data_IF_939320934858
#
_entry.id   IF_939320934858
#
_cell.length_a   1.000
_cell.length_b   1.000
_cell.length_c   1.000
_cell.angle_alpha   90.00
_cell.angle_beta   90.00
_cell.angle_gamma   90.00
#
_symmetry.space_group_name_H-M   'P 1'
#
loop_
_entity.id
_entity.type
_entity.pdbx_description
1 polymer ?
#
# COMPACT_ATOMS: atom_id res chain seq x y z
N UNK A 1 1.94 17.26 -24.84
CA UNK A 1 1.44 17.97 -26.33
C UNK A 1 0.20 17.97 -26.40
N UNK A 2 -0.61 18.02 -25.38
CA UNK A 2 -2.15 18.02 -25.43
C UNK A 2 -3.24 16.52 -25.21
N UNK A 3 -2.44 15.91 -25.69
CA UNK A 3 -2.55 14.27 -25.84
C UNK A 3 -2.48 13.62 -24.60
N UNK A 4 -3.06 12.51 -23.82
CA UNK A 4 -3.32 12.04 -22.31
C UNK A 4 -1.75 10.92 -22.68
N UNK A 5 -0.68 11.06 -21.79
CA UNK A 5 0.19 10.26 -21.60
C UNK A 5 -0.42 9.12 -20.55
N UNK A 6 0.49 8.00 -20.03
CA UNK A 6 0.10 7.05 -19.27
C UNK A 6 1.51 6.72 -18.11
N UNK A 7 1.06 6.58 -17.09
CA UNK A 7 2.11 5.92 -16.19
C UNK A 7 1.10 4.54 -15.76
N UNK A 8 1.95 3.53 -16.05
CA UNK A 8 1.89 1.92 -15.83
C UNK A 8 2.48 1.58 -14.49
N UNK A 9 2.16 1.46 -13.16
CA UNK A 9 2.51 0.88 -12.29
C UNK A 9 2.69 -0.83 -12.20
N UNK A 10 3.84 -1.36 -12.14
CA UNK A 10 4.50 -2.04 -12.32
C UNK A 10 3.86 -3.39 -10.58
N UNK A 11 2.75 -4.20 -10.54
CA UNK A 11 2.92 -4.66 -9.41
C UNK A 11 3.39 -6.23 -8.96
N UNK A 12 3.20 -7.03 -9.85
CA UNK A 12 3.84 -8.65 -9.52
C UNK A 12 4.29 -9.22 -11.12
N UNK A 13 5.87 -9.73 -10.53
CA UNK A 13 6.27 -10.64 -10.86
C UNK A 13 5.22 -12.41 -10.64
N UNK A 14 4.72 -12.50 -12.25
CA UNK A 14 3.94 -13.94 -11.95
C UNK A 14 4.80 -15.00 -11.01
N UNK A 15 4.33 -15.94 -10.22
CA UNK A 15 4.87 -16.71 -9.64
C UNK A 15 6.56 -16.11 -8.88
N UNK A 16 7.01 -15.18 -8.63
CA UNK A 16 8.12 -14.45 -7.83
C UNK A 16 7.84 -13.46 -7.06
N UNK A 17 6.64 -13.62 -6.49
CA UNK A 17 6.22 -12.42 -5.34
C UNK A 17 7.80 -12.64 -4.20
N UNK A 18 8.13 -11.30 -3.79
CA UNK A 18 8.15 -10.02 -4.26
C UNK A 18 9.33 -9.17 -5.04
N UNK A 19 9.76 -9.96 -6.18
CA UNK A 19 10.85 -9.57 -7.11
C UNK A 19 9.96 -8.15 -8.26
N UNK A 20 10.47 -7.36 -8.14
CA UNK A 20 10.45 -5.73 -8.38
C UNK A 20 9.87 -5.92 -9.52
N UNK A 21 8.79 -5.65 -10.33
CA UNK A 21 8.34 -5.68 -11.98
C UNK A 21 8.60 -4.29 -12.15
N UNK A 22 9.08 -4.40 -14.25
CA UNK A 22 8.93 -2.67 -14.30
C UNK A 22 7.73 -2.11 -14.54
N UNK A 23 7.47 -0.50 -14.11
CA UNK A 23 6.89 0.32 -14.30
C UNK A 23 7.15 1.05 -15.41
N UNK A 24 5.97 1.30 -16.07
CA UNK A 24 6.26 2.10 -17.72
C UNK A 24 5.49 3.48 -17.64
N UNK A 25 6.54 4.29 -18.51
CA UNK A 25 5.86 5.76 -19.02
C UNK A 25 5.48 5.28 -19.97
N UNK A 26 4.49 6.28 -20.99
CA UNK A 26 4.22 5.46 -22.25
C UNK A 26 3.53 6.84 -22.63
N UNK A 27 4.11 7.48 -23.49
CA UNK A 27 3.85 8.62 -24.44
C UNK A 27 2.76 8.00 -25.44
N UNK A 28 1.73 8.85 -25.23
CA UNK A 28 0.46 8.74 -26.69
C UNK A 28 1.16 9.79 -27.53
N UNK A 29 1.89 8.35 -29.12
CA UNK A 29 1.93 9.10 -30.01
C UNK A 29 0.78 8.93 -31.51
N UNK A 30 -0.61 9.87 -31.30
CA UNK A 30 -1.37 9.69 -32.47
C UNK A 30 -2.49 8.19 -32.10
N UNK A 31 -2.45 8.30 -30.31
CA UNK A 31 -3.44 6.80 -30.30
C UNK A 31 -2.44 5.56 -30.33
N UNK A 32 -0.78 5.69 -30.39
CA UNK A 32 -0.22 4.44 -30.34
C UNK A 32 0.99 5.08 -29.03
N UNK A 33 0.63 4.26 -27.79
CA UNK A 33 1.48 4.12 -26.72
C UNK A 33 2.75 3.73 -26.94
N UNK A 34 4.02 4.49 -26.54
CA UNK A 34 4.85 4.08 -26.97
C UNK A 34 5.97 4.11 -25.55
N UNK A 35 6.47 3.43 -24.87
CA UNK A 35 7.36 2.78 -24.07
C UNK A 35 8.40 4.02 -23.97
N UNK A 36 8.81 5.20 -22.84
CA UNK A 36 9.37 6.10 -23.11
C UNK A 36 10.60 6.13 -21.98
N UNK A 37 9.71 4.55 -20.84
CA UNK A 37 10.64 4.99 -19.81
C UNK A 37 12.18 4.95 -19.56
N UNK A 38 12.78 4.33 -20.23
CA UNK A 38 14.55 4.30 -20.72
C UNK A 38 14.95 5.88 -20.38
N UNK A 39 14.28 6.69 -21.29
CA UNK A 39 14.87 8.31 -21.44
C UNK A 39 14.31 9.07 -20.17
N UNK A 40 13.22 8.88 -19.65
CA UNK A 40 12.54 9.53 -19.22
C UNK A 40 12.16 9.26 -17.77
N UNK A 41 12.55 7.99 -17.34
CA UNK A 41 12.25 7.44 -15.98
C UNK A 41 12.84 6.26 -15.55
N UNK A 42 14.21 6.13 -15.56
CA UNK A 42 14.85 4.77 -15.46
C UNK A 42 15.04 4.34 -13.95
N UNK A 43 14.56 5.34 -13.16
CA UNK A 43 14.10 4.63 -11.87
C UNK A 43 12.80 3.91 -11.77
N UNK A 44 12.13 4.00 -12.66
CA UNK A 44 10.58 2.90 -12.99
C UNK A 44 10.79 1.63 -12.97
N UNK A 45 12.31 1.24 -13.24
CA UNK A 45 12.66 -0.39 -13.38
C UNK A 45 12.79 -0.86 -11.84
N UNK A 46 12.66 0.09 -10.37
CA UNK A 46 13.00 -0.53 -9.51
C UNK A 46 11.48 0.19 -8.27
N UNK A 47 10.80 0.73 -8.37
CA UNK A 47 9.59 1.19 -7.46
C UNK A 47 8.95 0.17 -7.02
N UNK A 48 9.10 -0.98 -7.08
CA UNK A 48 8.80 -2.39 -5.98
C UNK A 48 7.56 -2.76 -6.29
N UNK A 49 6.34 -3.08 -5.85
CA UNK A 49 5.02 -3.50 -6.23
C UNK A 49 4.25 -2.31 -5.78
N UNK A 50 3.97 -1.92 -6.97
CA UNK A 50 3.18 -0.73 -7.21
C UNK A 50 1.46 -1.01 -6.93
N UNK A 51 0.98 -0.12 -6.19
CA UNK A 51 -0.27 -0.60 -5.80
C UNK A 51 -1.27 0.82 -6.26
N UNK A 52 -1.09 1.73 -5.90
CA UNK A 52 -1.86 3.01 -6.45
C UNK A 52 -0.75 4.21 -6.73
N UNK A 53 -0.72 4.66 -7.57
CA UNK A 53 -0.31 6.52 -7.61
C UNK A 53 -1.58 7.63 -8.44
N UNK A 54 -1.23 8.72 -7.80
CA UNK A 54 -1.68 10.02 -7.86
C UNK A 54 -0.30 11.25 -8.87
N UNK A 55 -1.03 11.55 -10.36
CA UNK A 55 -0.42 12.87 -10.13
C UNK A 55 -0.69 13.80 -9.88
N UNK A 56 0.06 15.12 -9.44
CA UNK A 56 -0.06 16.06 -8.60
C UNK A 56 0.54 17.01 -8.61
N UNK A 57 0.74 17.97 -8.24
CA UNK A 57 1.60 19.57 -8.22
C UNK A 57 2.19 19.58 -6.98
N UNK A 58 3.22 19.08 -6.24
CA UNK A 58 3.10 19.24 -4.92
C UNK A 58 4.42 19.86 -4.58
N UNK A 59 4.84 20.53 -5.11
CA UNK A 59 5.91 21.55 -5.35
C UNK A 59 5.22 23.10 -5.67
N UNK A 60 4.60 22.81 -6.63
CA UNK A 60 3.45 24.01 -7.16
C UNK A 60 4.28 24.84 -8.04
N UNK A 61 4.82 23.89 -8.82
CA UNK A 61 5.79 24.23 -10.03
C UNK A 61 5.52 24.88 -10.87
N UNK A 62 3.87 23.91 -11.62
CA UNK A 62 3.34 24.24 -12.41
C UNK A 62 3.14 22.73 -13.00
N UNK A 63 4.26 22.05 -12.97
CA UNK A 63 4.02 20.88 -13.74
C UNK A 63 3.52 19.73 -12.91
N UNK A 64 2.95 18.22 -13.36
CA UNK A 64 2.54 17.17 -12.40
C UNK A 64 2.85 16.42 -12.32
N UNK A 65 3.60 16.27 -10.97
CA UNK A 65 4.73 15.28 -10.33
C UNK A 65 4.09 14.09 -10.03
N UNK A 66 4.46 12.87 -9.85
CA UNK A 66 3.89 11.32 -9.53
C UNK A 66 4.36 11.04 -7.80
N UNK A 67 3.21 10.68 -7.31
CA UNK A 67 3.63 10.13 -6.26
C UNK A 67 3.06 8.60 -6.18
N UNK A 68 3.56 7.55 -5.55
CA UNK A 68 3.53 5.77 -5.83
C UNK A 68 3.72 5.61 -4.44
N UNK A 69 2.72 4.48 -4.46
CA UNK A 69 2.59 3.81 -3.08
C UNK A 69 2.40 2.23 -3.37
N UNK A 70 2.50 1.22 -2.65
CA UNK A 70 2.51 -0.03 -2.84
C UNK A 70 3.51 -0.89 -2.38
N UNK A 71 3.60 -2.04 -2.42
CA UNK A 71 4.11 -2.96 -1.17
C UNK A 71 6.12 -3.01 -0.92
N UNK A 72 6.19 -2.93 0.39
CA UNK A 72 7.58 -3.13 0.90
C UNK A 72 8.62 -2.01 -0.05
N UNK A 73 7.78 -0.93 0.39
CA UNK A 73 8.27 0.65 -0.42
C UNK A 73 7.94 1.82 0.30
N UNK A 74 8.33 2.90 0.41
CA UNK A 74 7.59 4.22 1.23
C UNK A 74 6.75 4.70 0.35
N UNK A 75 6.06 6.07 0.60
CA UNK A 75 5.42 6.56 0.01
C UNK A 75 6.38 7.55 -1.03
N UNK A 76 6.66 7.02 -2.06
CA UNK A 76 7.30 7.74 -3.15
C UNK A 76 7.16 9.05 -4.04
N UNK A 77 7.52 10.12 -3.52
CA UNK A 77 7.66 11.46 -4.73
C UNK A 77 8.64 10.95 -5.72
N UNK A 78 8.14 11.78 -6.96
CA UNK A 78 8.92 11.24 -7.98
C UNK A 78 8.69 13.29 -9.29
N UNK A 79 10.01 13.79 -8.87
CA UNK A 79 9.02 14.86 -9.52
C UNK A 79 9.39 14.93 -10.79
N UNK A 80 8.81 15.06 -11.70
CA UNK A 80 8.41 16.07 -12.95
C UNK A 80 8.93 16.76 -12.95
N UNK A 81 10.40 16.99 -14.41
CA UNK A 81 10.86 17.67 -14.71
C UNK A 81 10.91 18.05 -16.30
N UNK A 82 9.35 19.20 -16.85
CA UNK A 82 9.52 18.89 -18.30
C UNK A 82 9.38 17.56 -18.71
N UNK A 83 9.01 16.26 -17.89
CA UNK A 83 8.23 14.72 -18.90
C UNK A 83 10.26 13.94 -18.33
N UNK A 84 10.95 14.43 -17.86
CA UNK A 84 11.79 13.58 -16.58
C UNK A 84 11.39 13.83 -15.68
N UNK A 85 11.23 12.28 -15.15
CA UNK A 85 10.86 12.06 -14.00
C UNK A 85 12.06 11.09 -12.87
N UNK A 86 12.05 12.06 -11.87
CA UNK A 86 13.48 11.48 -10.47
C UNK A 86 12.95 11.41 -9.15
N UNK A 87 13.26 10.76 -8.39
CA UNK A 87 12.88 10.17 -7.03
C UNK A 87 13.06 11.24 -6.50
N UNK A 88 12.39 11.73 -5.10
CA UNK A 88 12.80 12.79 -4.75
C UNK A 88 12.70 11.77 -2.94
N UNK A 89 13.93 12.14 -2.08
CA UNK A 89 13.73 11.93 -1.08
C UNK A 89 13.11 12.27 -0.15
N UNK A 90 11.66 11.63 0.49
CA UNK A 90 11.55 12.41 1.49
C UNK A 90 11.85 11.92 2.64
N UNK A 91 12.11 12.50 3.95
CA UNK A 91 12.16 11.97 5.57
C UNK A 91 10.85 12.11 6.09
N UNK A 92 11.01 10.74 6.29
CA UNK A 92 9.02 10.31 6.51
C UNK A 92 9.78 9.16 7.71
N UNK A 93 9.03 8.97 9.20
CA UNK A 93 8.87 7.42 9.71
C UNK A 93 8.19 6.78 9.06
N UNK A 94 7.24 7.22 7.66
CA UNK A 94 6.75 5.87 7.17
C UNK A 94 7.39 5.33 6.37
N UNK A 95 8.78 4.43 6.68
CA UNK A 95 9.90 4.30 5.80
C UNK A 95 9.50 3.01 4.77
N UNK A 96 8.85 1.98 5.43
CA UNK A 96 8.13 1.27 4.51
C UNK A 96 6.84 0.67 4.81
N UNK A 97 6.26 0.13 3.98
CA UNK A 97 4.94 -0.36 4.12
C UNK A 97 3.98 -1.27 3.32
N UNK A 98 2.83 -1.64 2.93
CA UNK A 98 2.22 -2.92 2.41
C UNK A 98 0.89 -0.93 2.24
N UNK A 99 0.95 -0.32 1.59
CA UNK A 99 0.47 0.72 0.96
C UNK A 99 -0.46 0.76 -0.27
N UNK A 100 -1.93 0.81 0.28
CA UNK A 100 -2.70 0.28 -0.77
C UNK A 100 -3.58 1.34 -1.51
N UNK A 101 -3.60 2.26 -1.33
CA UNK A 101 -4.13 3.63 -2.21
C UNK A 101 -3.75 4.84 -1.69
N UNK A 102 -3.78 5.70 -2.95
CA UNK A 102 -3.25 7.18 -2.36
C UNK A 102 -4.21 7.96 -3.29
N UNK A 103 -5.01 8.99 -2.38
CA UNK A 103 -5.63 10.32 -3.25
C UNK A 103 -5.13 11.78 -2.90
N UNK A 104 -5.33 12.22 -3.83
CA UNK A 104 -5.01 13.72 -3.55
C UNK A 104 -5.81 14.82 -3.31
N UNK A 105 -5.97 15.97 -2.70
CA UNK A 105 -6.47 17.15 -2.13
C UNK A 105 -6.25 18.02 -1.88
N UNK A 106 -6.54 19.34 -2.41
CA UNK A 106 -6.70 20.11 -0.78
C UNK A 106 -7.08 20.08 0.27
N UNK A 107 -6.92 19.59 1.06
CA UNK A 107 -7.21 19.29 2.18
C UNK A 107 -7.57 20.63 3.58
N UNK A 108 -6.86 21.30 3.79
CA UNK A 108 -6.30 22.27 4.61
C UNK A 108 -6.81 23.71 3.99
N UNK A 109 -7.47 23.48 2.52
CA UNK A 109 -7.32 24.80 1.21
C UNK A 109 -6.52 26.18 1.61
N UNK A 110 -5.32 25.45 1.85
CA UNK A 110 -4.36 26.61 1.35
C UNK A 110 -3.70 26.81 -0.17
N UNK A 111 -3.82 25.94 -0.54
CA UNK A 111 -3.38 25.67 -2.58
C UNK A 111 -2.36 24.90 -2.74
N UNK A 112 -2.19 23.70 -1.46
CA UNK A 112 -1.55 22.78 -2.10
C UNK A 112 -2.04 21.65 -2.17
N UNK A 113 -1.91 20.30 -2.65
CA UNK A 113 -2.06 19.03 -2.58
C UNK A 113 -2.10 18.29 -1.79
N UNK A 114 -2.66 18.04 -0.54
CA UNK A 114 -2.22 16.98 0.78
C UNK A 114 -2.44 15.45 0.07
N UNK A 115 -2.92 14.64 1.05
CA UNK A 115 -2.58 13.22 0.70
C UNK A 115 -2.78 12.21 1.64
N UNK A 116 -4.50 11.49 1.37
CA UNK A 116 -4.79 10.08 2.34
C UNK A 116 -4.21 8.81 1.74
N UNK A 117 -3.48 8.45 2.22
CA UNK A 117 -2.47 7.16 1.84
C UNK A 117 -3.05 5.92 2.96
N UNK A 118 -4.05 4.72 2.14
CA UNK A 118 -4.23 3.77 2.91
C UNK A 118 -3.51 2.29 2.96
N UNK A 119 -3.16 1.84 4.38
CA UNK A 119 -2.53 0.84 4.71
C UNK A 119 -3.10 -0.28 4.84
N UNK A 120 -2.48 -1.76 5.35
CA UNK A 120 -3.22 -2.50 5.76
C UNK A 120 -4.11 -2.27 7.03
N UNK A 121 -3.18 -1.06 7.93
CA UNK A 121 -4.08 -0.97 9.26
C UNK A 121 -2.96 -1.99 10.23
N UNK A 122 -3.26 -1.33 11.86
CA UNK A 122 -2.72 -1.66 12.32
C UNK A 122 -3.04 -2.66 13.32
N UNK A 123 -4.30 -3.19 13.27
CA UNK A 123 -4.95 -4.54 13.41
C UNK A 123 -4.29 -5.13 12.68
N UNK A 124 -3.14 -6.13 12.83
CA UNK A 124 -2.96 -7.13 11.91
C UNK A 124 -1.67 -8.01 12.73
N UNK A 125 -1.54 -9.16 12.14
CA UNK A 125 -0.89 -9.94 12.93
C UNK A 125 0.44 -10.30 12.83
N UNK A 126 0.76 -8.68 12.24
CA UNK A 126 2.78 -8.30 12.37
C UNK A 126 2.78 -7.60 12.96
N UNK A 127 2.11 -6.36 13.36
CA UNK A 127 2.46 -5.09 14.19
C UNK A 127 3.91 -4.46 13.85
N UNK A 128 4.36 -4.39 12.43
CA UNK A 128 5.58 -3.77 12.40
C UNK A 128 6.07 -2.57 12.88
N UNK A 129 7.26 -2.33 13.32
CA UNK A 129 7.62 -1.01 13.55
C UNK A 129 9.07 -0.61 13.27
N UNK A 130 9.37 0.58 12.95
CA UNK A 130 10.69 0.94 12.59
C UNK A 130 12.14 -0.04 13.37
N UNK A 131 11.37 -0.46 14.59
CA UNK A 131 12.58 -0.61 15.47
C UNK A 131 12.10 -2.75 15.68
N UNK A 132 11.05 -2.80 14.71
CA UNK A 132 11.18 -4.35 14.54
C UNK A 132 10.22 -4.79 13.37
N UNK A 133 10.91 -4.25 12.08
CA UNK A 133 9.85 -4.70 11.03
C UNK A 133 9.49 -5.99 10.53
N UNK A 134 9.12 -6.46 9.92
CA UNK A 134 8.67 -7.53 9.30
C UNK A 134 9.81 -7.72 7.79
N UNK A 135 10.37 -8.71 7.77
CA UNK A 135 11.77 -9.17 6.53
C UNK A 135 10.98 -10.07 5.83
N UNK A 136 10.70 -9.73 4.35
CA UNK A 136 10.90 -10.78 3.88
C UNK A 136 11.91 -11.37 2.73
N UNK A 137 12.38 -12.60 2.64
CA UNK A 137 13.38 -12.98 1.96
C UNK A 137 12.55 -13.83 0.88
N UNK A 138 13.54 -13.63 -0.31
CA UNK A 138 13.06 -14.57 -1.56
C UNK A 138 13.64 -15.13 -2.44
N UNK A 139 13.76 -16.19 -2.65
CA UNK A 139 14.73 -17.09 -3.75
C UNK A 139 14.72 -18.47 -4.05
N UNK A 140 15.02 -19.26 -4.49
CA UNK A 140 14.98 -20.82 -4.66
C UNK A 140 15.71 -21.64 -3.48
N UNK A 141 15.17 -21.85 -2.44
CA UNK A 141 15.62 -22.38 -1.65
C UNK A 141 15.77 -23.66 -1.47
N UNK A 142 15.38 -24.30 -2.02
CA UNK A 142 15.65 -25.52 -2.45
C UNK A 142 15.77 -26.17 -3.74
N UNK A 143 15.61 -27.21 -4.07
CA UNK A 143 16.47 -28.29 -5.34
C UNK A 143 14.68 -28.12 -6.36
N UNK A 144 13.65 -27.12 -6.30
CA UNK A 144 12.78 -27.36 -7.23
C UNK A 144 12.54 -25.91 -7.98
N UNK A 145 11.84 -26.10 -8.77
CA UNK A 145 11.80 -24.48 -9.41
C UNK A 145 10.93 -23.37 -9.20
N UNK A 146 10.19 -23.30 -7.65
CA UNK A 146 9.63 -22.23 -7.28
C UNK A 146 10.55 -21.23 -6.78
N UNK A 147 9.93 -20.00 -6.58
CA UNK A 147 10.56 -19.05 -6.44
C UNK A 147 9.69 -18.63 -4.73
N UNK A 148 10.69 -19.07 -3.75
CA UNK A 148 9.81 -19.12 -2.27
C UNK A 148 10.07 -17.83 -1.56
N UNK A 149 9.69 -17.76 -0.61
CA UNK A 149 8.78 -16.46 0.38
C UNK A 149 9.53 -17.00 1.54
N UNK A 150 10.34 -16.39 2.52
CA UNK A 150 10.56 -16.61 4.26
C UNK A 150 9.97 -15.03 4.55
N UNK A 151 8.88 -15.49 5.64
CA UNK A 151 8.72 -14.42 6.17
C UNK A 151 9.60 -14.32 7.86
N UNK A 152 10.15 -13.14 8.05
CA UNK A 152 11.11 -13.28 9.60
C UNK A 152 10.63 -12.25 10.50
N UNK A 153 10.85 -12.09 11.31
CA UNK A 153 10.95 -11.06 12.68
C UNK A 153 12.21 -11.13 13.53
N UNK A 154 12.43 -9.73 13.75
CA UNK A 154 13.31 -10.24 14.94
C UNK A 154 13.02 -10.68 16.64
N UNK A 155 14.09 -11.68 16.92
CA UNK A 155 13.84 -11.86 18.58
C UNK A 155 15.31 -11.78 18.42
N UNK A 156 15.72 -11.22 20.47
CA UNK A 156 17.16 -11.04 20.56
C UNK A 156 18.23 -10.95 19.58
N UNK A 157 17.89 -10.50 18.61
CA UNK A 157 18.77 -10.04 17.21
C UNK A 157 19.09 -11.10 16.73
N UNK A 158 17.96 -12.41 16.57
CA UNK A 158 18.30 -13.66 15.44
C UNK A 158 16.88 -13.03 14.68
N UNK A 159 17.00 -13.48 13.45
CA UNK A 159 15.67 -13.87 12.67
C UNK A 159 15.06 -14.77 12.53
N UNK A 160 13.24 -14.78 12.83
CA UNK A 160 12.56 -16.19 13.04
C UNK A 160 11.82 -16.24 12.14
N UNK A 161 11.41 -17.25 11.52
CA UNK A 161 10.46 -17.43 10.60
C UNK A 161 9.05 -17.28 10.95
N UNK A 162 8.13 -16.54 10.67
CA UNK A 162 6.65 -16.01 11.18
C UNK A 162 5.57 -17.32 10.58
N UNK A 163 5.84 -17.73 9.11
CA UNK A 163 5.04 -18.52 8.89
C UNK A 163 5.30 -19.94 9.63
N UNK A 164 4.14 -20.92 9.75
CA UNK A 164 3.84 -21.93 10.55
C UNK A 164 4.91 -23.23 9.79
N UNK A 165 5.24 -24.02 10.49
CA UNK A 165 6.34 -24.97 9.91
C UNK A 165 5.59 -26.00 8.71
N UNK A 166 3.57 -25.91 8.67
CA UNK A 166 3.08 -26.80 7.71
C UNK A 166 3.26 -25.51 5.96
N UNK A 167 2.77 -24.52 6.47
CA UNK A 167 2.92 -23.49 5.01
C UNK A 167 4.50 -23.51 4.46
N UNK A 168 5.39 -23.33 5.63
CA UNK A 168 7.22 -23.48 5.28
C UNK A 168 7.11 -24.66 4.44
N UNK A 169 6.74 -25.75 5.30
CA UNK A 169 7.34 -27.23 4.52
C UNK A 169 6.25 -27.36 3.00
N UNK A 170 5.36 -26.70 3.24
CA UNK A 170 4.52 -26.87 1.46
C UNK A 170 5.31 -25.98 0.84
N UNK A 171 5.87 -25.20 1.08
CA UNK A 171 6.57 -24.40 -0.15
C UNK A 171 8.04 -24.83 -0.09
N UNK A 172 8.50 -25.17 0.91
CA UNK A 172 10.03 -25.99 0.71
C UNK A 172 9.95 -27.02 1.54
N UNK A 173 9.72 -28.19 0.58
CA UNK A 173 9.58 -29.48 1.09
C UNK A 173 10.98 -30.44 1.68
N UNK A 174 12.08 -29.76 1.16
CA UNK A 174 13.20 -29.93 2.52
C UNK A 174 13.36 -30.02 3.67
N UNK A 175 12.51 -28.81 4.16
CA UNK A 175 12.04 -28.35 5.64
C UNK A 175 11.71 -29.49 6.56
N UNK A 176 11.13 -30.58 5.46
CA UNK A 176 10.69 -32.33 6.95
C UNK A 176 11.93 -33.07 6.72
N UNK A 177 13.24 -32.80 6.24
CA UNK A 177 13.93 -33.68 5.98
C UNK A 177 14.94 -33.20 7.32
N UNK A 178 15.26 -31.76 7.00
CA UNK A 178 16.05 -31.03 7.74
C UNK A 178 15.56 -30.47 9.16
N UNK A 179 14.61 -30.38 9.21
CA UNK A 179 13.81 -29.98 10.73
C UNK A 179 12.43 -30.91 11.25
N UNK A 180 12.74 -31.89 12.39
CA UNK A 180 11.70 -33.22 11.89
C UNK A 180 10.40 -32.56 13.06
N UNK A 181 10.57 -31.88 13.94
CA UNK A 181 9.62 -31.16 14.58
C UNK A 181 8.44 -29.91 14.72
N UNK A 182 7.47 -29.42 15.16
CA UNK A 182 7.48 -27.62 15.30
C UNK A 182 7.83 -27.28 16.14
N UNK A 183 8.13 -27.50 17.06
CA UNK A 183 8.93 -27.19 18.19
C UNK A 183 10.45 -26.65 18.00
N UNK A 184 11.11 -27.90 16.93
CA UNK A 184 12.41 -27.59 16.92
C UNK A 184 12.65 -25.93 15.43
N UNK A 185 11.22 -26.46 14.67
CA UNK A 185 11.39 -25.10 13.84
C UNK A 185 10.71 -23.80 14.44
N UNK A 186 9.74 -23.96 15.67
CA UNK A 186 9.83 -22.39 16.35
C UNK A 186 11.11 -22.05 17.10
N UNK A 187 12.43 -22.66 16.98
CA UNK A 187 13.14 -22.25 17.74
C UNK A 187 14.41 -22.11 16.71
N UNK A 188 14.61 -22.48 15.35
CA UNK A 188 15.24 -22.03 14.40
C UNK A 188 15.40 -20.71 14.06
N UNK A 189 16.36 -20.61 14.05
CA UNK A 189 16.69 -19.01 12.92
C UNK A 189 16.61 -18.96 11.69
N UNK A 190 16.23 -18.32 11.00
CA UNK A 190 16.46 -18.05 9.25
C UNK A 190 17.81 -18.93 8.68
N UNK A 191 18.74 -18.63 9.23
CA UNK A 191 19.79 -19.07 8.45
C UNK A 191 20.01 -20.61 8.63
N UNK A 192 19.52 -20.69 9.79
CA UNK A 192 19.35 -22.47 10.64
C UNK A 192 18.19 -23.25 9.75
N UNK A 193 17.22 -22.77 9.01
CA UNK A 193 16.31 -23.08 8.23
C UNK A 193 16.81 -23.38 7.05
N UNK A 194 16.78 -21.97 6.51
CA UNK A 194 17.21 -21.80 5.22
C UNK A 194 18.80 -22.05 4.37
N UNK A 195 19.71 -22.23 5.63
CA UNK A 195 21.19 -21.80 5.09
C UNK A 195 21.54 -20.21 5.15
N UNK A 196 22.66 -20.13 5.25
CA UNK A 196 23.51 -18.89 4.97
C UNK A 196 23.53 -18.37 3.55
N UNK A 197 24.14 -18.98 2.99
CA UNK A 197 24.22 -18.59 1.81
C UNK A 197 22.83 -18.29 0.95
N UNK A 198 21.84 -18.85 1.19
CA UNK A 198 20.85 -18.94 0.43
C UNK A 198 19.92 -17.45 0.97
N UNK A 199 20.41 -17.09 2.19
CA UNK A 199 19.54 -15.83 3.38
C UNK A 199 20.97 -14.32 2.45
N UNK A 200 21.94 -14.93 2.33
CA UNK A 200 22.87 -13.44 2.24
C UNK A 200 22.51 -13.19 0.50
N UNK A 201 22.37 -14.34 -0.47
CA UNK A 201 21.81 -13.90 -1.92
C UNK A 201 20.48 -13.62 -2.01
N UNK A 202 19.51 -13.61 -0.94
CA UNK A 202 17.61 -13.64 -1.64
C UNK A 202 17.67 -12.17 -1.84
N UNK A 203 16.75 -12.00 -2.17
CA UNK A 203 16.15 -10.66 -2.46
C UNK A 203 15.50 -10.08 -0.66
N UNK A 204 15.54 -9.08 -0.41
CA UNK A 204 15.73 -9.52 1.18
C UNK A 204 14.65 -7.65 1.08
N UNK A 205 13.37 -7.47 1.49
CA UNK A 205 12.68 -6.21 2.12
C UNK A 205 12.20 -6.18 3.23
N UNK A 206 11.66 -5.41 3.64
CA UNK A 206 11.45 -4.42 4.84
C UNK A 206 10.18 -3.96 5.13
N UNK A 207 9.09 -4.18 5.75
CA UNK A 207 7.94 -2.72 6.30
C UNK A 207 8.25 -3.17 7.52
N UNK A 208 8.10 -1.79 7.88
CA UNK A 208 7.82 -0.60 9.62
C UNK A 208 7.00 0.06 9.77
N UNK A 209 5.92 -0.14 8.86
CA UNK A 209 4.45 0.72 9.20
C UNK A 209 3.55 0.35 8.92
N UNK A 210 2.41 -0.57 9.23
CA UNK A 210 1.29 -0.57 8.37
C UNK A 210 0.02 0.33 8.68
N UNK A 211 0.36 1.32 9.42
CA UNK A 211 -0.39 2.89 9.59
C UNK A 211 -0.89 3.54 8.27
N UNK A 212 -2.01 3.66 8.00
CA UNK A 212 -2.49 4.65 6.81
C UNK A 212 -2.45 6.11 7.43
N UNK A 213 -2.49 6.76 6.54
CA UNK A 213 -1.93 8.17 6.65
C UNK A 213 -2.23 9.49 5.98
N UNK A 214 -2.54 10.55 6.85
CA UNK A 214 -2.66 11.59 6.41
C UNK A 214 -1.23 12.15 6.25
N UNK A 215 -0.80 12.93 4.92
CA UNK A 215 0.13 13.64 4.45
C UNK A 215 -0.09 14.79 4.47
N UNK A 216 0.13 15.69 5.17
CA UNK A 216 -0.24 17.44 4.86
C UNK A 216 1.04 17.63 4.30
N UNK A 217 1.03 18.57 3.33
CA UNK A 217 2.06 19.17 2.49
C UNK A 217 2.17 20.51 3.16
N UNK A 218 3.25 20.80 3.62
CA UNK A 218 3.73 22.24 4.21
C UNK A 218 4.44 22.89 3.29
N UNK A 219 3.94 22.58 2.29
CA UNK A 219 4.95 23.72 0.63
C UNK A 219 6.46 23.91 0.61
N UNK A 220 7.12 23.81 -0.38
CA UNK A 220 8.70 23.40 -0.38
C UNK A 220 9.18 22.24 -0.12
N UNK A 221 8.16 21.18 -1.33
CA UNK A 221 8.73 19.75 -0.31
C UNK A 221 8.43 19.14 0.65
N UNK A 222 8.06 19.82 1.84
CA UNK A 222 8.08 19.25 3.10
C UNK A 222 7.00 18.54 3.37
N UNK A 223 6.92 17.56 4.02
CA UNK A 223 5.79 16.66 4.40
C UNK A 223 5.79 16.39 5.83
N UNK A 224 4.53 16.46 5.85
CA UNK A 224 3.76 15.88 7.89
C UNK A 224 3.56 14.32 7.72
N UNK A 225 3.66 13.43 8.09
CA UNK A 225 2.83 12.83 8.07
C UNK A 225 1.94 12.01 9.25
N UNK A 226 1.13 12.23 9.01
CA UNK A 226 -0.23 12.04 10.56
C UNK A 226 -0.93 10.86 10.71
N UNK A 227 -0.22 9.80 11.12
CA UNK A 227 -1.31 8.67 11.54
C UNK A 227 -2.91 8.57 11.17
N UNK A 228 -3.81 8.03 10.62
CA UNK A 228 -5.01 8.18 10.69
C UNK A 228 -5.74 7.77 12.02
N UNK A 229 -6.77 8.60 12.16
CA UNK A 229 -7.71 8.17 13.34
C UNK A 229 -7.83 6.55 13.71
N UNK A 230 -7.98 5.73 14.64
CA UNK A 230 -7.77 4.58 15.01
C UNK A 230 -9.05 3.85 14.05
N UNK A 231 -10.26 3.88 13.55
CA UNK A 231 -11.44 3.50 12.45
C UNK A 231 -10.18 2.92 11.51
N UNK A 232 -9.68 4.00 10.77
CA UNK A 232 -8.51 3.59 9.49
C UNK A 232 -7.65 2.75 9.83
N UNK A 233 -7.37 2.06 11.36
CA UNK A 233 -6.26 1.21 11.83
C UNK A 233 -6.75 -0.26 11.52
N UNK A 234 -8.06 -0.43 11.99
CA UNK A 234 -9.28 -1.94 12.19
C UNK A 234 -8.89 -2.25 10.90
N UNK A 235 -8.68 -2.66 9.88
CA UNK A 235 -7.57 -2.87 8.76
C UNK A 235 -7.18 -2.36 7.38
N UNK A 236 -7.51 -3.26 6.08
CA UNK A 236 -7.31 -2.25 4.76
C UNK A 236 -7.66 -1.44 4.90
N UNK A 237 -7.35 -0.24 3.97
CA UNK A 237 -8.38 0.77 3.26
C UNK A 237 -7.30 0.68 2.18
N UNK A 238 -8.57 0.46 1.64
CA UNK A 238 -8.54 0.24 -0.72
C UNK A 238 -8.83 1.28 -1.26
N UNK A 239 -9.41 2.18 -0.90
CA UNK A 239 -10.07 3.11 -1.64
C UNK A 239 -10.09 4.36 -0.50
N UNK A 240 -10.12 5.75 -0.76
CA UNK A 240 -11.02 6.97 -0.30
C UNK A 240 -11.64 7.45 -1.30
N UNK A 241 -12.97 8.55 -0.88
CA UNK A 241 -13.82 9.34 -1.11
C UNK A 241 -14.07 10.40 -0.12
N UNK A 242 -13.91 11.51 -1.05
CA UNK A 242 -14.14 12.91 0.02
C UNK A 242 -15.45 13.33 -0.80
N UNK A 243 -16.62 13.50 0.19
CA UNK A 243 -17.86 14.11 0.22
C UNK A 243 -18.21 15.12 1.32
N UNK A 244 -18.55 16.11 1.21
CA UNK A 244 -19.50 17.14 2.19
C UNK A 244 -20.62 16.57 2.07
N UNK A 245 -20.49 15.95 4.00
CA UNK A 245 -21.56 15.01 3.95
C UNK A 245 -22.74 15.87 5.11
N UNK A 246 -21.77 17.09 5.74
CA UNK A 246 -22.15 18.02 6.61
C UNK A 246 -22.93 18.96 5.97
N UNK A 247 -22.36 19.60 4.64
CA UNK A 247 -22.89 20.76 4.09
C UNK A 247 -21.53 22.23 4.73
N UNK A 248 -20.52 22.11 5.23
CA UNK A 248 -19.48 22.81 5.70
C UNK A 248 -18.94 23.30 4.97
N UNK A 249 -18.71 22.68 3.86
CA UNK A 249 -17.54 23.16 2.11
C UNK A 249 -16.26 22.46 2.99
N UNK A 250 -15.87 21.92 3.96
CA UNK A 250 -15.30 20.90 3.95
C UNK A 250 -15.21 19.34 3.90
N UNK A 251 -15.13 18.50 2.70
CA UNK A 251 -14.97 17.00 2.50
C UNK A 251 -14.85 16.15 3.78
N UNK A 252 -15.90 15.43 4.23
CA UNK A 252 -15.61 14.29 5.11
C UNK A 252 -15.05 13.24 3.81
N UNK A 253 -13.81 12.14 4.89
CA UNK A 253 -12.62 11.62 3.86
C UNK A 253 -13.49 10.12 4.30
N UNK A 254 -14.27 9.75 3.32
CA UNK A 254 -14.58 7.95 3.65
C UNK A 254 -13.99 7.37 2.74
N UNK A 255 -13.30 6.69 4.29
CA UNK A 255 -11.98 5.07 4.12
C UNK A 255 -13.15 3.96 3.97
N UNK A 256 -12.72 2.97 2.89
CA UNK A 256 -13.43 1.35 2.73
C UNK A 256 -12.17 0.19 2.82
N UNK A 257 -12.32 -0.59 2.63
CA UNK A 257 -11.45 -1.45 2.60
C UNK A 257 -11.72 -3.38 2.92
N UNK A 258 -11.08 -3.91 2.96
CA UNK A 258 -11.37 -5.42 3.58
C UNK A 258 -10.57 -6.46 2.55
N UNK A 259 -9.93 -6.88 2.67
CA UNK A 259 -9.31 -8.43 2.52
C UNK A 259 -10.02 -9.91 3.17
N UNK A 260 -10.80 -10.47 2.31
CA UNK A 260 -11.22 -11.72 2.92
C UNK A 260 -10.30 -12.79 2.33
N UNK A 261 -9.36 -12.61 1.19
CA UNK A 261 -8.39 -13.93 0.80
C UNK A 261 -7.28 -13.73 1.99
N UNK A 262 -7.05 -14.52 2.61
CA UNK A 262 -5.77 -14.57 3.43
C UNK A 262 -5.57 -16.25 3.81
N UNK A 263 -3.97 -16.14 3.79
CA UNK A 263 -3.66 -17.38 4.56
C UNK A 263 -4.28 -17.94 5.30
N UNK A 264 -3.96 -19.78 5.22
CA UNK A 264 -4.56 -20.87 6.24
C UNK A 264 -4.32 -20.15 7.56
N UNK A 265 -3.18 -19.65 7.50
CA UNK A 265 -2.49 -19.16 9.14
C UNK A 265 -2.82 -17.46 9.30
N UNK A 266 -3.55 -17.02 8.65
CA UNK A 266 -3.62 -15.65 8.78
C UNK A 266 -5.01 -14.88 8.85
N UNK A 267 -6.14 -14.22 10.20
CA UNK A 267 -6.92 -14.24 9.96
C UNK A 267 -7.51 -13.36 8.46
N UNK A 268 -8.68 -13.58 8.28
CA UNK A 268 -9.31 -12.25 7.00
C UNK A 268 -9.12 -11.35 7.68
N UNK A 269 -8.90 -10.02 6.79
CA UNK A 269 -8.79 -8.80 7.36
C UNK A 269 -10.32 -8.08 7.13
N UNK A 270 -10.56 -8.53 7.91
CA UNK A 270 -12.69 -7.88 7.84
C UNK A 270 -13.04 -7.54 9.06
N UNK A 271 -12.24 -6.71 9.75
CA UNK A 271 -12.73 -5.95 10.64
C UNK A 271 -12.87 -3.97 9.95
N UNK A 272 -12.36 -3.95 8.95
CA UNK A 272 -12.24 -3.10 8.28
C UNK A 272 -13.79 -3.05 7.91
N UNK A 273 -14.45 -1.98 8.12
CA UNK A 273 -15.63 -2.00 8.27
C UNK A 273 -16.68 -0.73 7.25
N UNK A 274 -15.32 0.49 6.93
CA UNK A 274 -15.62 1.41 6.09
C UNK A 274 -15.65 2.44 7.45
N UNK A 275 -15.28 4.05 7.50
CA UNK A 275 -14.92 4.70 8.30
C UNK A 275 -15.37 5.69 7.24
N UNK A 276 -15.99 6.88 8.05
CA UNK A 276 -15.59 8.63 7.69
C UNK A 276 -14.70 9.36 8.69
N UNK A 277 -13.96 10.13 8.41
CA UNK A 277 -13.06 11.13 9.39
C UNK A 277 -13.86 13.00 8.71
N UNK A 278 -13.75 13.73 9.87
CA UNK A 278 -13.73 14.84 9.70
C UNK A 278 -12.75 15.65 10.20
N UNK A 279 -12.21 17.00 10.13
CA UNK A 279 -11.77 17.53 10.68
C UNK A 279 -11.98 18.71 11.80
N UNK A 280 -11.34 18.91 12.87
CA UNK A 280 -11.94 19.44 14.05
C UNK A 280 -10.91 19.97 14.80
N UNK A 281 -10.65 21.11 14.64
CA UNK A 281 -9.27 22.45 14.98
C UNK A 281 -7.78 21.87 14.48
N UNK A 282 -7.71 21.37 13.15
CA UNK A 282 -6.47 20.74 12.69
C UNK A 282 -6.30 19.67 12.84
N UNK A 283 -7.23 18.50 13.34
CA UNK A 283 -7.34 17.24 13.59
C UNK A 283 -8.01 16.34 12.78
N UNK A 284 -8.05 15.66 12.58
CA UNK A 284 -8.48 14.77 11.56
C UNK A 284 -9.24 13.54 12.82
N UNK A 285 -10.65 13.29 12.69
CA UNK A 285 -11.27 13.18 13.89
C UNK A 285 -12.44 12.04 13.07
N UNK A 286 -12.91 10.87 13.86
CA UNK A 286 -14.08 9.86 13.20
C UNK A 286 -15.36 10.53 12.78
N UNK A 287 -15.82 10.67 12.09
CA UNK A 287 -17.45 11.71 11.82
C UNK A 287 -18.73 10.28 12.19
N UNK A 288 -18.93 10.59 13.23
CA UNK A 288 -19.54 9.31 13.79
C UNK A 288 -20.77 9.09 13.61
N UNK A 289 -21.15 9.86 12.57
CA UNK A 289 -22.68 9.69 11.58
C UNK A 289 -22.69 8.59 10.58
N UNK A 290 -21.50 8.03 10.42
CA UNK A 290 -20.79 7.54 9.31
C UNK A 290 -19.88 6.39 9.28
N UNK A 291 -20.52 5.45 10.31
CA UNK A 291 -19.55 4.29 10.53
C UNK A 291 -19.88 2.94 9.82
N UNK A 292 -19.14 2.07 9.96
CA UNK A 292 -19.69 0.80 9.32
C UNK A 292 -20.41 0.42 7.91
N UNK A 293 -19.67 1.60 7.04
CA UNK A 293 -20.32 1.64 5.91
C UNK A 293 -20.66 0.39 4.97
N UNK A 294 -19.65 -0.19 5.14
CA UNK A 294 -19.84 -2.01 3.99
C UNK A 294 -19.63 -3.16 5.64
N UNK A 295 -20.62 -3.84 5.23
CA UNK A 295 -20.03 -5.57 5.52
C UNK A 295 -19.23 -6.25 4.45
N UNK A 296 -19.07 -6.15 2.91
CA UNK A 296 -18.48 -6.73 2.68
C UNK A 296 -17.03 -6.51 2.11
N UNK A 297 -16.03 -7.48 1.46
CA UNK A 297 -14.89 -6.99 0.92
C UNK A 297 -15.28 -5.56 0.13
N UNK A 298 -15.25 -4.96 -0.09
CA UNK A 298 -14.84 -3.67 -0.43
C UNK A 298 -13.27 -3.31 -0.89
N UNK A 299 -13.63 -2.82 -2.45
CA UNK A 299 -12.71 -2.54 -3.05
C UNK A 299 -12.21 -1.30 -3.25
N UNK A 300 -13.12 -0.44 -4.04
CA UNK A 300 -13.00 0.69 -4.42
C UNK A 300 -14.16 1.55 -4.25
N UNK A 301 -14.29 2.41 -3.89
CA UNK A 301 -15.74 3.68 -3.93
C UNK A 301 -15.52 4.65 -4.63
N UNK A 302 -16.92 5.20 -5.17
CA UNK A 302 -16.78 6.62 -6.04
C UNK A 302 -18.07 7.31 -5.81
N UNK A 303 -18.29 8.21 -5.81
CA UNK A 303 -19.21 9.50 -5.38
C UNK A 303 -20.20 9.69 -6.50
N UNK A 304 -21.63 9.70 -6.71
CA UNK A 304 -21.92 9.88 -7.80
C UNK A 304 -23.41 11.21 -7.08
N UNK A 305 -23.51 11.31 -8.37
CA UNK A 305 -25.10 12.68 -8.15
C UNK A 305 -26.22 11.43 -9.01
N UNK A 306 -27.48 11.45 -8.65
CA UNK A 306 -28.49 10.78 -9.27
C UNK A 306 -29.92 11.38 -8.50
N UNK A 307 -30.35 12.38 -9.39
CA UNK A 307 -31.35 13.05 -9.42
C UNK A 307 -31.39 13.95 -8.69
N UNK A 308 -29.53 14.72 -8.64
CA UNK A 308 -29.55 15.66 -7.41
C UNK A 308 -29.26 15.34 -6.07
N UNK A 309 -29.21 13.45 -5.88
CA UNK A 309 -28.93 13.36 -4.93
C UNK A 309 -27.31 12.34 -4.42
N UNK A 310 -26.41 13.19 -3.41
CA UNK A 310 -25.03 12.06 -3.22
C UNK A 310 -25.33 10.74 -3.00
N UNK A 311 -24.81 9.99 -3.69
CA UNK A 311 -24.99 8.34 -3.67
C UNK A 311 -23.17 7.68 -3.50
N UNK A 312 -23.01 7.00 -2.87
CA UNK A 312 -21.72 6.23 -2.98
C UNK A 312 -21.86 4.83 -3.70
N UNK A 313 -21.31 4.67 -4.72
CA UNK A 313 -21.09 3.36 -5.31
C UNK A 313 -19.86 2.69 -4.40
N UNK A 314 -19.99 1.16 -4.52
CA UNK A 314 -19.34 0.52 -3.28
C UNK A 314 -19.00 -1.24 -4.39
N UNK A 315 -17.60 -0.51 -4.80
CA UNK A 315 -17.12 -2.00 -5.61
C UNK A 315 -16.89 -3.40 -4.56
N UNK A 316 -17.61 -4.52 -4.57
CA UNK A 316 -17.23 -5.26 -4.08
C UNK A 316 -16.66 -6.76 -4.79
N UNK A 317 -15.45 -7.58 -3.96
CA UNK A 317 -15.19 -8.54 -4.22
C UNK A 317 -16.06 -9.56 -4.44
N UNK A 318 -16.18 -10.20 -6.04
CA UNK A 318 -17.41 -11.64 -6.33
C UNK A 318 -18.59 -11.01 -5.72
N UNK A 319 -18.71 -10.07 -5.64
CA UNK A 319 -20.45 -9.73 -4.88
C UNK A 319 -21.10 -8.45 -6.28
N UNK A 320 -22.29 -7.80 -5.94
CA UNK A 320 -23.13 -7.20 -6.28
C UNK A 320 -21.98 -5.62 -5.94
N UNK A 321 -22.75 -4.50 -7.36
CA UNK A 321 -21.72 -2.88 -6.77
C UNK A 321 -23.05 -2.83 -5.31
N UNK A 322 -22.55 -2.25 -4.26
CA UNK A 322 -23.71 -1.30 -3.72
C UNK A 322 -24.14 -0.36 -4.00
N UNK A 323 -24.85 0.65 -3.74
CA UNK A 323 -25.46 2.28 -3.49
C UNK A 323 -26.04 2.70 -2.55
N UNK A 324 -25.38 3.33 -1.99
CA UNK A 324 -25.58 4.06 -0.41
C UNK A 324 -26.21 5.60 -0.92
N UNK A 325 -27.20 5.83 -0.32
CA UNK A 325 -28.14 7.28 -0.46
C UNK A 325 -27.17 7.99 1.02
N UNK A 326 -26.57 8.85 0.51
CA UNK A 326 -26.51 10.02 1.73
C UNK A 326 -27.34 10.96 1.84
N UNK A 327 -27.61 10.90 2.84
CA UNK A 327 -29.12 11.57 3.36
C UNK A 327 -28.86 13.19 3.96
#
# INVERSE_FOLDING_TARGET
>A
DGDMDLFVGGRLVSGKYPETPKSYILENRNRNFIDVTSNHADEFNNLRLVNDAVFSDYDNDGDKDLIVVGEWMPVTFINNNDGVFTKVEIETDAKSGWFQTIKAIDYDNDGDDDYFVGNYGENNKFHPTQEKPIHIYANYFDDNDSYDIALSKEYNGDLFPIRGKECSSQQTPFLNEKIGTYSEFANSNLIDVYGQDNIETALHLEASTFSSYFIENKGEGNFEFVPLPIEAQFGPTLDFEFVDLNNDDNPEVIGIGGIYDAEVETIRYDASKGYALTQNQSKLTTFKDLLNITDKEAKAIESIIINGKHHLLILNANNALSILHIK
#
